data_IF_053447568960
#
_entry.id   IF_053447568960
#
_cell.length_a   1.000
_cell.length_b   1.000
_cell.length_c   1.000
_cell.angle_alpha   90.00
_cell.angle_beta   90.00
_cell.angle_gamma   90.00
#
_symmetry.space_group_name_H-M   'P 1'
#
loop_
_entity.id
_entity.type
_entity.pdbx_description
1 polymer ?
#
# COMPACT_ATOMS: atom_id res chain seq x y z
N UNK A 1 -0.27 22.03 -9.66
CA UNK A 1 -0.72 20.56 -9.12
C UNK A 1 -0.16 20.34 -7.49
N UNK A 2 -1.20 20.48 -6.48
CA UNK A 2 -0.56 20.02 -5.16
C UNK A 2 0.20 18.30 -4.94
N UNK A 3 1.17 18.48 -4.76
CA UNK A 3 2.00 16.98 -4.13
C UNK A 3 1.32 17.07 -2.61
N UNK A 4 1.21 15.88 -2.17
CA UNK A 4 0.94 15.33 -1.14
C UNK A 4 0.01 16.06 0.68
N UNK A 5 -1.41 15.41 -0.19
CA UNK A 5 -2.64 14.79 0.69
C UNK A 5 -1.82 14.07 1.09
N UNK A 6 -1.46 14.34 2.81
CA UNK A 6 -1.35 13.25 4.12
C UNK A 6 -2.58 12.93 4.00
N UNK A 7 -2.86 11.25 4.31
CA UNK A 7 -3.94 10.49 4.63
C UNK A 7 -3.09 10.08 6.30
N UNK A 8 -3.96 10.71 6.90
CA UNK A 8 -4.19 10.52 9.23
C UNK A 8 -3.98 8.99 9.21
N UNK A 9 -4.62 8.16 8.72
CA UNK A 9 -4.93 7.12 9.61
C UNK A 9 -5.59 6.57 8.68
N UNK A 10 -5.77 5.15 8.06
CA UNK A 10 -6.22 3.99 7.36
C UNK A 10 -5.94 2.58 7.64
N UNK A 11 -7.37 1.95 7.79
CA UNK A 11 -7.09 0.37 8.40
C UNK A 11 -7.84 -0.20 7.12
N UNK A 12 -6.78 -0.86 7.06
CA UNK A 12 -6.62 -1.73 5.34
C UNK A 12 -5.94 -3.34 5.81
N UNK A 13 -6.87 -4.28 5.44
CA UNK A 13 -6.24 -5.69 5.16
C UNK A 13 -5.42 -5.80 4.28
N UNK A 14 -4.09 -6.33 4.43
CA UNK A 14 -3.47 -6.62 3.11
C UNK A 14 -3.63 -7.60 2.19
N UNK A 15 -3.87 -7.77 0.60
CA UNK A 15 -4.76 -8.91 -0.04
C UNK A 15 -3.56 -9.33 -0.64
N UNK A 16 -2.61 -8.90 -0.92
CA UNK A 16 -1.58 -9.28 -1.85
C UNK A 16 -0.18 -8.72 -1.73
N UNK A 17 1.08 -8.80 -1.73
CA UNK A 17 2.35 -8.50 -1.63
C UNK A 17 2.80 -9.26 -2.77
N UNK A 18 3.51 -8.30 -3.89
CA UNK A 18 4.25 -7.99 -4.86
C UNK A 18 5.53 -8.95 -4.35
N UNK A 19 5.81 -10.25 -4.75
CA UNK A 19 7.16 -10.82 -5.09
C UNK A 19 8.23 -10.19 -5.44
N UNK A 20 8.26 -8.90 -5.96
CA UNK A 20 8.97 -8.37 -7.26
C UNK A 20 9.28 -7.01 -5.98
N UNK A 21 10.61 -6.70 -5.79
CA UNK A 21 10.77 -5.20 -5.18
C UNK A 21 11.56 -4.48 -7.10
N UNK A 22 11.44 -3.39 -6.53
CA UNK A 22 11.31 -2.30 -7.53
C UNK A 22 12.49 -1.56 -7.06
N UNK A 23 13.64 -0.84 -7.64
CA UNK A 23 14.42 0.06 -6.85
C UNK A 23 14.87 1.54 -7.97
N UNK A 24 14.51 2.33 -6.90
CA UNK A 24 13.98 3.91 -8.07
C UNK A 24 15.17 4.92 -7.41
N UNK A 25 15.97 5.17 -8.41
CA UNK A 25 16.54 6.17 -7.94
C UNK A 25 16.42 7.36 -7.34
N UNK A 26 16.23 7.82 -6.12
CA UNK A 26 15.39 9.23 -5.63
C UNK A 26 16.61 10.03 -5.52
N UNK A 27 16.90 11.57 -5.55
CA UNK A 27 18.27 12.79 -5.72
C UNK A 27 19.64 11.66 -5.26
N UNK A 28 19.85 10.73 -6.66
CA UNK A 28 21.16 9.79 -6.18
C UNK A 28 21.27 8.85 -5.13
N UNK A 29 20.17 8.87 -4.95
CA UNK A 29 20.03 7.50 -3.72
C UNK A 29 19.14 6.08 -4.28
N UNK A 30 19.49 5.12 -4.46
CA UNK A 30 18.48 4.16 -4.69
C UNK A 30 17.91 3.58 -3.03
N UNK A 31 16.79 3.65 -3.83
CA UNK A 31 15.66 3.29 -2.59
C UNK A 31 14.32 2.08 -2.87
N UNK A 32 14.27 0.95 -2.66
CA UNK A 32 13.77 0.03 -2.55
C UNK A 32 12.55 0.30 -2.43
N UNK A 33 11.27 -0.04 -2.95
CA UNK A 33 10.00 -0.48 -3.15
C UNK A 33 9.41 -1.42 -3.51
N UNK A 34 8.37 -2.14 -2.79
CA UNK A 34 6.99 -2.90 -3.28
C UNK A 34 5.99 -2.39 -2.99
N UNK A 35 5.24 -3.02 -4.34
CA UNK A 35 3.45 -2.86 -4.36
C UNK A 35 3.28 -3.43 -3.69
N UNK A 36 1.88 -3.45 -2.87
CA UNK A 36 1.21 -4.47 -2.29
C UNK A 36 -0.26 -4.22 -2.63
N UNK A 37 -1.86 -4.49 -2.67
CA UNK A 37 -2.96 -4.52 -2.79
C UNK A 37 -3.58 -4.31 -1.51
N UNK A 38 -4.14 -3.45 -0.89
CA UNK A 38 -4.65 -3.67 0.28
C UNK A 38 -6.76 -2.76 0.33
N UNK A 39 -7.17 -3.50 0.94
CA UNK A 39 -8.56 -3.15 0.55
C UNK A 39 -9.15 -3.34 2.48
N UNK A 40 -9.89 -1.82 2.32
CA UNK A 40 -10.87 -1.25 3.16
C UNK A 40 -12.27 -1.80 3.13
N UNK A 41 -13.33 -1.47 3.54
CA UNK A 41 -14.97 -1.54 3.08
C UNK A 41 -15.12 -0.93 2.34
N UNK A 42 -14.73 0.11 1.73
CA UNK A 42 -15.39 1.20 0.77
C UNK A 42 -14.10 0.18 -0.48
N UNK A 43 -12.92 0.15 -0.91
CA UNK A 43 -12.25 0.33 -2.18
C UNK A 43 -10.98 -0.70 -2.03
N UNK A 44 -10.43 -1.39 -3.03
CA UNK A 44 -9.17 -1.75 -2.97
C UNK A 44 -8.34 -0.48 -3.81
N UNK A 45 -7.27 -0.48 -3.26
CA UNK A 45 -6.00 0.39 -3.85
C UNK A 45 -4.76 -0.29 -3.30
N UNK A 46 -4.06 0.31 -4.55
CA UNK A 46 -2.79 -0.13 -4.74
C UNK A 46 -1.50 0.77 -3.67
N UNK A 47 -0.97 0.14 -3.02
CA UNK A 47 0.12 0.48 -1.95
C UNK A 47 1.72 0.34 -2.13
N UNK A 48 2.47 1.31 -2.45
CA UNK A 48 3.58 1.30 -2.21
C UNK A 48 4.21 1.11 -1.29
N UNK A 49 5.26 0.46 -0.78
CA UNK A 49 5.37 0.23 0.42
C UNK A 49 7.07 0.72 0.08
N UNK A 50 7.85 1.29 0.72
CA UNK A 50 9.05 1.53 0.64
C UNK A 50 10.36 1.61 2.05
N UNK A 51 11.40 1.03 1.82
CA UNK A 51 12.47 0.45 3.21
C UNK A 51 11.90 -0.49 3.96
N UNK A 52 11.80 0.08 5.39
CA UNK A 52 11.38 -0.95 6.09
C UNK A 52 9.95 -1.11 6.82
N UNK A 53 9.14 -0.86 5.86
CA UNK A 53 7.57 -1.21 5.52
C UNK A 53 7.89 -2.50 4.70
N UNK A 54 8.66 -2.73 3.71
CA UNK A 54 8.19 -3.66 2.64
C UNK A 54 8.97 -5.37 3.10
N UNK A 55 9.30 -5.13 4.45
CA UNK A 55 9.61 -6.12 5.42
C UNK A 55 8.34 -6.56 6.94
N UNK A 56 7.59 -5.25 6.77
CA UNK A 56 6.77 -5.34 7.72
C UNK A 56 5.90 -6.04 7.67
N UNK A 57 5.08 -5.92 6.27
CA UNK A 57 3.66 -5.44 5.35
C UNK A 57 3.82 -7.33 5.13
N UNK A 58 2.97 -8.06 5.79
CA UNK A 58 2.92 -9.34 5.45
C UNK A 58 0.89 -9.80 4.55
N UNK A 59 1.58 -10.38 3.49
CA UNK A 59 0.10 -11.20 3.22
C UNK A 59 -1.16 -11.66 4.16
N UNK A 60 -2.12 -11.35 3.54
CA UNK A 60 -3.77 -11.78 4.14
C UNK A 60 -3.84 -10.74 6.09
N UNK A 61 -2.53 -9.92 6.66
CA UNK A 61 -2.63 -9.36 7.49
C UNK A 61 -3.33 -8.17 7.76
N UNK A 62 -3.92 -7.40 8.52
CA UNK A 62 -4.56 -6.45 8.87
C UNK A 62 -3.88 -4.90 9.06
N UNK A 63 -3.47 -4.03 8.95
CA UNK A 63 -2.90 -2.71 9.19
C UNK A 63 -3.43 -1.75 9.48
N UNK A 64 -3.20 -0.43 10.87
CA UNK A 64 -3.38 0.54 10.50
C UNK A 64 -2.28 1.54 9.96
N UNK A 65 -2.18 1.96 9.04
CA UNK A 65 -1.15 3.17 8.33
C UNK A 65 -1.22 4.53 8.70
N UNK A 66 -0.28 5.05 9.47
CA UNK A 66 -0.66 6.86 9.50
C UNK A 66 -0.01 7.15 8.69
N UNK A 67 -0.45 8.96 8.34
CA UNK A 67 1.47 9.81 7.86
C UNK A 67 1.62 8.88 6.28
N UNK A 68 0.35 7.90 5.48
CA UNK A 68 0.82 7.69 4.17
C UNK A 68 0.33 9.46 3.50
N UNK A 69 1.29 9.18 2.23
CA UNK A 69 1.05 9.85 1.24
C UNK A 69 -0.19 9.30 0.14
N UNK A 70 -0.41 10.11 0.08
CA UNK A 70 -1.57 9.96 -1.52
C UNK A 70 -0.86 10.96 -3.17
N UNK A 71 -0.76 10.35 -3.89
CA UNK A 71 0.19 10.57 -5.04
C UNK A 71 -1.13 9.66 -6.39
N UNK A 72 -1.22 10.79 -7.52
CA UNK A 72 -2.20 10.41 -8.97
C UNK A 72 -0.95 10.56 -9.49
N UNK A 73 -0.84 8.89 -10.33
CA UNK A 73 0.42 8.57 -11.24
C UNK A 73 -0.79 8.06 -12.55
N UNK A 74 -0.39 8.23 -13.56
CA UNK A 74 -1.34 8.26 -14.71
C UNK A 74 -2.58 7.63 -14.95
N UNK A 75 -3.25 8.94 -14.20
CA UNK A 75 -4.46 8.89 -13.72
C UNK A 75 -5.29 8.11 -12.56
N UNK A 76 -4.53 6.95 -12.00
CA UNK A 76 -4.62 6.50 -11.14
C UNK A 76 -4.14 6.85 -9.71
N UNK A 77 -5.01 6.90 -8.32
CA UNK A 77 -4.73 7.34 -6.95
C UNK A 77 -3.89 5.98 -6.63
N UNK A 78 -2.69 6.71 -6.24
CA UNK A 78 -1.58 5.36 -5.34
C UNK A 78 -1.74 6.00 -3.95
N UNK A 79 -1.48 5.00 -2.92
CA UNK A 79 -0.86 5.19 -1.34
C UNK A 79 0.45 4.79 -1.32
N UNK A 80 1.45 5.40 -0.63
CA UNK A 80 2.66 5.66 -0.64
C UNK A 80 2.89 5.41 1.15
N UNK A 81 3.89 4.96 1.16
CA UNK A 81 4.47 4.54 2.48
C UNK A 81 5.78 5.85 2.61
N UNK A 82 5.78 6.80 3.63
CA UNK A 82 7.10 7.33 3.47
C UNK A 82 8.13 7.07 5.00
N UNK A 83 9.19 7.93 5.44
CA UNK A 83 10.05 7.45 6.57
C UNK A 83 9.56 7.93 7.92
N UNK A 84 8.09 9.11 7.60
CA UNK A 84 6.89 9.81 9.09
C UNK A 84 6.22 8.32 8.88
N UNK A 85 6.04 7.64 8.24
CA UNK A 85 4.88 6.36 8.09
C UNK A 85 4.52 5.49 9.11
N UNK A 86 3.99 5.44 10.02
CA UNK A 86 3.54 4.18 11.30
C UNK A 86 2.80 3.13 10.31
N UNK A 87 2.91 2.13 11.01
CA UNK A 87 2.58 1.06 10.41
C UNK A 87 2.30 0.06 11.96
N UNK A 88 0.81 -0.17 12.32
CA UNK A 88 0.54 -1.22 13.58
C UNK A 88 -0.45 -2.59 12.86
N UNK A 89 -0.04 -3.27 13.68
CA UNK A 89 -0.41 -4.66 13.48
C UNK A 89 -2.07 -4.61 14.00
N UNK A 90 -3.21 -4.58 13.27
CA UNK A 90 -4.70 -4.69 13.80
C UNK A 90 -5.43 -5.67 13.68
N UNK A 91 -6.50 -5.68 14.43
CA UNK A 91 -7.15 -6.84 14.32
C UNK A 91 -7.45 -7.28 12.93
N UNK A 92 -7.94 -8.51 12.35
CA UNK A 92 -8.33 -9.01 11.57
C UNK A 92 -9.70 -8.22 10.68
N UNK A 93 -9.50 -7.46 9.51
CA UNK A 93 -10.47 -6.84 8.94
C UNK A 93 -11.20 -7.48 8.02
N UNK A 94 -12.43 -7.75 8.31
CA UNK A 94 -13.75 -8.62 7.01
C UNK A 94 -13.62 -7.21 6.18
N UNK A 95 -12.87 -8.10 4.90
CA UNK A 95 -13.08 -7.08 3.66
C UNK A 95 -13.89 -8.17 2.74
N UNK A 96 -14.90 -7.88 2.24
CA UNK A 96 -15.79 -8.91 1.01
C UNK A 96 -15.41 -8.97 -0.24
N UNK A 97 -14.98 -10.55 -0.15
CA UNK A 97 -14.37 -11.15 -1.37
C UNK A 97 -14.54 -10.81 -2.76
N UNK A 98 -15.56 -9.98 -2.80
CA UNK A 98 -15.84 -9.30 -4.05
C UNK A 98 -15.34 -8.39 -4.91
N UNK A 99 -13.94 -8.36 -4.15
CA UNK A 99 -13.11 -7.28 -4.92
C UNK A 99 -11.78 -8.49 -5.10
N UNK A 100 -11.37 -9.74 -4.48
CA UNK A 100 -10.58 -10.59 -4.81
C UNK A 100 -10.87 -11.55 -6.68
N UNK A 101 -11.42 -10.88 -7.27
CA UNK A 101 -11.71 -12.02 -8.73
C UNK A 101 -10.03 -11.97 -9.29
N UNK A 102 -9.22 -13.62 -9.15
CA UNK A 102 -8.49 -13.99 -10.34
C UNK A 102 -9.05 -13.34 -11.74
N UNK A 103 -8.64 -12.78 -12.43
CA UNK A 103 -9.19 -12.86 -13.89
C UNK A 103 -8.77 -14.35 -14.19
N UNK A 104 -9.76 -15.14 -14.46
CA UNK A 104 -9.43 -16.57 -15.11
C UNK A 104 -9.33 -15.65 -16.63
N UNK A 105 -8.15 -16.87 -17.14
CA UNK A 105 -7.51 -16.50 -18.27
C UNK A 105 -8.47 -17.68 -19.09
N UNK A 106 -9.17 -16.69 -20.33
CA UNK A 106 -9.89 -17.46 -21.02
C UNK A 106 -9.77 -18.36 -22.41
#
# INVERSE_FOLDING_TARGET
MPAGKTVSLVEVKVLSVSPSTTVVKIRGTDREGRSCRISDDTAELELQLWEKHIEKVQNLKSYAFSHLSMRVFNGKVHLTTTLGTECTVVADLQVSEASVAPRMPS
#
